data_IF_323944746534
#
_entry.id   IF_323944746534
#
_cell.length_a   1.000
_cell.length_b   1.000
_cell.length_c   1.000
_cell.angle_alpha   90.00
_cell.angle_beta   90.00
_cell.angle_gamma   90.00
#
_symmetry.space_group_name_H-M   'P 1'
#
loop_
_entity.id
_entity.type
_entity.pdbx_description
1 polymer ?
#
# COMPACT_ATOMS: atom_id res chain seq x y z
N UNK A 1 16.76 -15.51 -6.38
CA UNK A 1 17.45 -13.75 -6.64
C UNK A 1 19.06 -13.35 -6.27
N UNK A 2 19.92 -12.80 -6.78
CA UNK A 2 21.20 -12.59 -6.65
C UNK A 2 21.04 -11.43 -6.00
N UNK A 3 21.68 -11.71 -4.78
CA UNK A 3 22.28 -10.42 -3.76
C UNK A 3 22.16 -9.50 -4.05
N UNK A 4 23.03 -9.07 -4.95
CA UNK A 4 23.30 -7.09 -5.68
C UNK A 4 21.58 -6.85 -6.02
N UNK A 5 20.95 -8.03 -6.99
CA UNK A 5 19.75 -7.51 -7.14
C UNK A 5 18.50 -7.18 -6.04
N UNK A 6 18.93 -8.12 -5.03
CA UNK A 6 18.01 -8.09 -3.73
C UNK A 6 17.85 -6.76 -3.44
N UNK A 7 19.58 -6.20 -3.08
CA UNK A 7 20.14 -4.66 -2.34
C UNK A 7 19.68 -3.51 -2.72
N UNK A 8 19.55 -4.04 -4.24
CA UNK A 8 18.89 -2.81 -5.53
C UNK A 8 17.40 -2.37 -5.35
N UNK A 9 16.68 -3.46 -5.24
CA UNK A 9 15.34 -4.03 -5.15
C UNK A 9 15.16 -3.34 -3.65
N UNK A 10 15.67 -3.62 -2.68
CA UNK A 10 15.13 -3.07 -1.67
C UNK A 10 15.29 -1.54 -1.40
N UNK A 11 16.10 -1.19 -1.97
CA UNK A 11 16.69 0.21 -1.87
C UNK A 11 15.69 1.13 -2.22
N UNK A 12 15.09 0.71 -3.42
CA UNK A 12 13.61 1.43 -3.75
C UNK A 12 12.59 1.12 -2.54
N UNK A 13 12.83 0.30 -2.37
CA UNK A 13 11.30 0.34 -1.27
C UNK A 13 11.52 0.64 0.32
N UNK A 14 13.08 0.82 0.38
CA UNK A 14 13.36 1.87 1.74
C UNK A 14 13.04 3.02 1.48
N UNK A 15 12.34 3.51 0.60
CA UNK A 15 11.82 4.90 0.24
C UNK A 15 10.32 5.27 1.03
N UNK A 16 9.93 3.68 0.95
CA UNK A 16 8.13 3.82 1.45
C UNK A 16 8.68 4.37 3.02
N UNK A 17 9.92 4.41 3.66
CA UNK A 17 9.82 4.66 5.28
C UNK A 17 9.79 6.39 5.70
N UNK A 18 10.43 6.67 4.22
CA UNK A 18 10.32 8.12 4.47
C UNK A 18 8.54 8.70 3.54
N UNK A 19 8.45 7.76 2.98
CA UNK A 19 7.10 8.42 2.05
C UNK A 19 5.92 8.53 3.03
N UNK A 20 5.58 9.75 3.74
CA UNK A 20 4.58 9.80 4.69
C UNK A 20 3.14 9.94 4.30
N UNK A 21 1.99 9.52 5.03
CA UNK A 21 0.73 9.82 4.49
C UNK A 21 0.16 10.75 5.15
N UNK A 22 -1.10 11.21 4.85
CA UNK A 22 -1.88 12.40 6.20
C UNK A 22 -2.49 11.94 7.01
N UNK A 23 -1.72 10.78 7.72
CA UNK A 23 -2.26 10.54 9.11
C UNK A 23 -1.22 10.51 9.98
N UNK A 24 -1.79 10.33 11.08
CA UNK A 24 -0.72 11.01 12.42
C UNK A 24 -1.26 9.32 13.31
N UNK A 25 0.13 8.69 13.45
CA UNK A 25 0.36 8.08 15.05
C UNK A 25 -0.31 8.85 16.17
N UNK A 26 -0.69 7.77 16.96
CA UNK A 26 -1.89 8.10 18.50
C UNK A 26 -0.61 8.79 19.45
N UNK A 27 0.92 9.17 19.01
CA UNK A 27 1.84 10.06 19.54
C UNK A 27 2.03 11.39 18.43
N UNK A 28 1.29 11.48 17.68
CA UNK A 28 1.51 12.69 16.99
C UNK A 28 2.79 12.66 15.56
N UNK A 29 3.10 11.29 15.68
CA UNK A 29 3.78 11.41 14.46
C UNK A 29 3.48 11.04 13.21
N UNK A 30 3.40 11.66 11.79
CA UNK A 30 2.85 11.17 10.45
C UNK A 30 3.53 9.81 10.22
N UNK A 31 2.57 9.00 9.72
CA UNK A 31 2.64 7.41 9.75
C UNK A 31 3.29 7.51 7.95
N UNK A 32 4.53 6.76 7.96
CA UNK A 32 4.79 6.00 6.59
C UNK A 32 3.82 5.49 5.96
N UNK A 33 3.98 5.23 4.56
CA UNK A 33 3.77 4.24 3.78
C UNK A 33 4.06 2.83 4.30
N UNK A 34 5.16 2.35 4.29
CA UNK A 34 6.09 1.05 4.80
C UNK A 34 5.20 0.41 6.09
N UNK A 35 4.58 1.83 7.19
CA UNK A 35 4.28 1.31 8.06
C UNK A 35 2.85 0.72 8.10
N UNK A 36 1.86 1.97 7.24
CA UNK A 36 0.18 1.42 7.16
C UNK A 36 0.36 0.01 6.11
N UNK A 37 1.17 -0.30 5.11
CA UNK A 37 1.42 -1.48 4.55
C UNK A 37 1.74 -2.55 5.45
N UNK A 38 2.80 -3.07 6.77
CA UNK A 38 2.91 -3.15 7.17
C UNK A 38 1.71 -3.96 8.23
N UNK A 39 0.71 -3.16 8.57
CA UNK A 39 0.07 -3.24 9.21
C UNK A 39 -1.31 -3.55 8.23
N UNK A 40 -2.09 -3.77 7.60
CA UNK A 40 -3.07 -4.18 6.87
C UNK A 40 -1.95 -5.27 6.41
N UNK A 41 -1.26 -5.76 6.12
CA UNK A 41 -0.20 -7.17 6.06
C UNK A 41 -0.92 -8.15 7.25
N UNK A 42 -0.62 -7.41 8.24
CA UNK A 42 -0.84 -7.78 9.40
C UNK A 42 -2.60 -8.25 10.06
N UNK A 43 -3.15 -6.87 9.54
CA UNK A 43 -4.77 -7.66 9.63
C UNK A 43 -4.82 -8.89 8.67
N UNK A 44 -4.60 -8.98 7.55
CA UNK A 44 -5.19 -9.87 6.68
C UNK A 44 -4.41 -11.32 7.61
N UNK A 45 -3.49 -11.38 7.98
CA UNK A 45 -3.28 -12.41 8.59
C UNK A 45 -4.03 -12.59 9.76
N UNK A 46 -4.35 -11.42 10.78
CA UNK A 46 -5.34 -12.05 12.09
C UNK A 46 -6.92 -12.41 11.52
N UNK A 47 -7.06 -11.60 10.39
CA UNK A 47 -8.54 -12.14 10.01
C UNK A 47 -9.06 -13.42 8.62
N UNK A 48 -8.07 -13.96 8.65
CA UNK A 48 -7.80 -15.30 7.74
C UNK A 48 -9.11 -16.35 8.24
N UNK A 49 -8.92 -16.41 9.49
CA UNK A 49 -9.67 -17.48 9.92
C UNK A 49 -11.76 -17.07 9.83
N UNK A 50 -11.84 -15.54 9.28
CA UNK A 50 -12.95 -15.38 8.86
C UNK A 50 -13.26 -15.30 7.33
N UNK A 51 -12.34 -15.63 6.64
CA UNK A 51 -12.39 -15.86 5.29
C UNK A 51 -11.68 -17.59 4.62
N UNK A 52 -12.13 -18.49 4.81
CA UNK A 52 -11.38 -19.42 4.59
C UNK A 52 -11.10 -19.88 3.28
N UNK A 53 -12.42 -19.30 2.42
CA UNK A 53 -11.93 -19.62 0.85
C UNK A 53 -11.06 -18.66 0.37
N UNK A 54 -10.38 -17.75 1.17
CA UNK A 54 -9.43 -16.90 0.44
C UNK A 54 -8.22 -17.82 0.56
N UNK A 55 -7.33 -17.21 -0.40
CA UNK A 55 -6.26 -17.64 -0.59
C UNK A 55 -5.20 -16.37 0.36
N UNK A 56 -4.63 -16.91 1.28
CA UNK A 56 -3.97 -16.15 2.50
C UNK A 56 -2.37 -15.72 1.91
N UNK A 57 -1.80 -16.25 1.50
CA UNK A 57 -0.75 -16.35 0.95
C UNK A 57 -0.79 -14.82 -0.24
N UNK A 58 -1.89 -15.19 -1.43
CA UNK A 58 -2.25 -14.27 -1.90
C UNK A 58 -2.38 -12.76 -1.61
N UNK A 59 -3.36 -12.59 -0.50
CA UNK A 59 -4.07 -11.70 0.00
C UNK A 59 -2.90 -11.00 0.66
N UNK A 60 -1.90 -11.45 1.81
CA UNK A 60 -1.26 -10.88 2.29
C UNK A 60 0.39 -10.37 1.51
N UNK A 61 0.53 -10.81 -0.14
CA UNK A 61 1.27 -10.35 -0.70
C UNK A 61 0.18 -9.24 -1.42
N UNK A 62 -0.75 -8.95 -1.83
CA UNK A 62 -1.57 -7.89 -2.15
C UNK A 62 -1.45 -6.78 -1.23
N UNK A 63 -1.66 -6.65 0.03
CA UNK A 63 -1.67 -6.47 1.07
C UNK A 63 0.08 -5.25 0.87
N UNK A 64 1.07 -6.29 1.09
CA UNK A 64 2.32 -5.50 1.58
C UNK A 64 2.81 -4.85 0.00
N UNK A 65 2.66 -5.18 -1.09
CA UNK A 65 3.15 -4.56 -2.68
C UNK A 65 1.87 -3.47 -2.56
N UNK A 66 1.14 -3.39 -2.37
CA UNK A 66 -0.18 -2.07 -2.74
C UNK A 66 0.10 -0.45 -3.03
N UNK A 67 1.19 -0.34 -2.43
CA UNK A 67 1.78 1.25 -2.49
C UNK A 67 2.45 1.01 -2.75
N UNK A 68 3.62 -0.23 -3.37
CA UNK A 68 5.06 0.38 -3.49
C UNK A 68 5.08 1.19 -4.41
N UNK A 69 4.01 1.65 -5.30
CA UNK A 69 4.41 2.73 -6.49
C UNK A 69 4.47 3.96 -5.68
N UNK A 70 4.10 4.13 -4.80
CA UNK A 70 4.48 5.52 -3.88
C UNK A 70 5.97 5.90 -3.73
N UNK A 71 6.58 4.86 -3.72
CA UNK A 71 8.57 4.84 -3.92
C UNK A 71 8.57 5.98 -4.57
N UNK A 72 8.20 6.03 -5.93
CA UNK A 72 8.79 6.90 -6.52
C UNK A 72 7.73 8.43 -6.91
N UNK A 73 6.64 7.97 -6.26
CA UNK A 73 5.78 9.63 -6.47
C UNK A 73 5.63 10.12 -5.15
N UNK A 74 5.63 9.33 -3.99
CA UNK A 74 4.94 9.22 -2.35
C UNK A 74 3.60 9.71 -2.26
N UNK A 75 3.13 9.45 -0.97
CA UNK A 75 1.44 9.83 -0.89
C UNK A 75 0.92 11.12 -1.43
N UNK A 76 0.42 11.31 -2.44
CA UNK A 76 -0.21 12.09 -2.99
C UNK A 76 -1.85 12.03 -2.22
N UNK A 77 -1.87 13.38 -1.39
CA UNK A 77 -3.77 13.04 -0.82
C UNK A 77 -4.59 12.79 -2.60
N UNK A 78 -5.69 11.72 -2.12
CA UNK A 78 -6.17 11.63 -3.18
C UNK A 78 -7.30 12.53 -3.27
N UNK A 79 -7.48 13.65 -2.95
CA UNK A 79 -8.04 15.00 -3.50
C UNK A 79 -6.87 15.40 -4.67
N UNK A 80 -5.49 15.92 -4.27
CA UNK A 80 -4.59 16.33 -5.40
C UNK A 80 -4.09 15.55 -5.84
N UNK A 81 -4.62 14.18 -6.00
CA UNK A 81 -3.50 13.24 -7.32
C UNK A 81 -4.66 13.17 -8.07
N UNK A 82 -4.10 13.80 -9.71
CA UNK A 82 -4.43 13.81 -10.87
C UNK A 82 -4.50 12.55 -11.32
N UNK A 83 -5.01 12.11 -12.81
CA UNK A 83 -4.94 10.75 -13.17
C UNK A 83 -3.55 11.04 -14.01
N UNK A 84 -2.57 11.93 -14.22
CA UNK A 84 -1.45 11.97 -14.63
C UNK A 84 -0.01 11.56 -13.40
N UNK A 85 -0.60 11.65 -12.15
CA UNK A 85 0.16 11.27 -11.29
C UNK A 85 0.10 9.78 -11.00
N UNK A 86 -1.13 9.24 -11.11
CA UNK A 86 -1.70 8.04 -11.04
C UNK A 86 -0.81 7.38 -12.46
N UNK A 87 -1.07 7.99 -13.91
CA UNK A 87 0.10 7.23 -14.90
C UNK A 87 1.39 7.11 -14.23
N UNK A 88 1.65 7.92 -13.97
CA UNK A 88 3.49 8.34 -13.83
C UNK A 88 3.70 7.50 -12.72
N UNK A 89 2.83 6.92 -11.72
CA UNK A 89 2.94 6.49 -10.46
C UNK A 89 3.15 4.51 -11.19
N UNK A 90 2.30 4.01 -11.81
CA UNK A 90 1.83 2.97 -12.77
C UNK A 90 3.06 2.60 -13.88
N UNK A 91 3.64 3.62 -14.49
CA UNK A 91 4.51 3.77 -15.39
C UNK A 91 6.03 3.61 -14.29
N UNK A 92 6.15 4.36 -13.47
CA UNK A 92 7.61 4.05 -13.08
C UNK A 92 7.69 2.57 -12.10
N UNK A 93 6.35 2.47 -11.69
CA UNK A 93 6.39 0.73 -11.12
C UNK A 93 6.67 -0.64 -11.78
N UNK A 94 6.40 0.12 -12.90
CA UNK A 94 6.27 -0.99 -13.88
C UNK A 94 7.80 -1.03 -14.42
N UNK A 95 8.25 -0.05 -14.50
CA UNK A 95 9.61 0.17 -15.12
C UNK A 95 10.58 -0.67 -13.80
N UNK A 96 9.79 -0.53 -12.89
CA UNK A 96 10.85 -1.25 -11.99
C UNK A 96 10.70 -2.68 -12.00
N UNK A 97 9.46 -2.81 -11.79
CA UNK A 97 9.07 -4.23 -11.71
C UNK A 97 9.89 -5.11 -13.09
N UNK A 98 9.40 -4.40 -14.10
CA UNK A 98 10.80 -5.17 -15.48
C UNK A 98 11.95 -5.43 -14.95
N UNK A 99 12.31 -4.61 -14.29
CA UNK A 99 13.93 -5.37 -13.96
C UNK A 99 14.26 -6.29 -13.17
N UNK A 100 13.19 -6.89 -11.93
CA UNK A 100 13.01 -8.23 -11.60
C UNK A 100 13.01 -9.46 -12.18
N UNK A 101 13.98 -9.90 -11.39
CA UNK A 101 13.77 -11.90 -12.17
C UNK A 101 12.38 -12.46 -12.24
N UNK A 102 12.52 -13.50 -12.87
CA UNK A 102 11.24 -14.19 -12.56
C UNK A 102 11.22 -14.97 -11.42
N UNK A 103 10.72 -15.90 -10.69
CA UNK A 103 9.17 -15.45 -11.13
C UNK A 103 8.35 -13.99 -10.85
N UNK A 104 9.00 -13.00 -10.38
CA UNK A 104 8.82 -12.21 -9.33
C UNK A 104 7.83 -10.59 -10.35
N UNK A 105 8.25 -11.20 -11.36
CA UNK A 105 8.10 -9.40 -12.20
C UNK A 105 6.59 -10.19 -13.03
N UNK A 106 6.71 -11.36 -13.44
CA UNK A 106 4.89 -11.87 -13.80
C UNK A 106 4.35 -12.27 -12.87
N UNK A 107 4.68 -12.72 -11.65
CA UNK A 107 3.65 -12.41 -10.56
C UNK A 107 3.52 -11.43 -9.68
N UNK A 108 4.12 -10.20 -9.82
CA UNK A 108 3.95 -9.21 -9.07
C UNK A 108 2.48 -8.15 -10.28
N UNK A 109 2.92 -8.46 -11.80
CA UNK A 109 2.03 -7.66 -12.58
C UNK A 109 0.88 -8.64 -12.44
N UNK A 110 0.83 -9.83 -12.33
CA UNK A 110 -0.34 -10.89 -12.04
C UNK A 110 -1.33 -10.13 -10.84
N UNK A 111 -0.56 -9.92 -9.68
CA UNK A 111 -1.48 -9.59 -8.17
C UNK A 111 -1.79 -7.94 -8.62
N UNK A 112 -1.11 -6.94 -9.21
CA UNK A 112 -1.54 -5.71 -9.74
C UNK A 112 -2.87 -6.04 -10.13
N UNK A 113 -2.93 -6.16 -11.85
CA UNK A 113 -4.26 -6.76 -12.77
C UNK A 113 -5.11 -6.93 -11.72
N UNK A 114 -4.87 -8.39 -10.68
CA UNK A 114 -6.19 -8.39 -9.78
C UNK A 114 -6.76 -7.34 -8.80
N UNK A 115 -5.51 -6.85 -8.52
CA UNK A 115 -5.97 -5.63 -7.26
C UNK A 115 -7.14 -4.56 -8.10
N UNK A 116 -6.29 -4.32 -8.92
CA UNK A 116 -7.06 -2.75 -9.79
C UNK A 116 -8.12 -3.71 -10.02
N UNK A 117 -8.34 -4.91 -11.25
CA UNK A 117 -9.72 -5.52 -11.38
C UNK A 117 -10.86 -6.04 -9.90
N UNK A 118 -10.56 -6.03 -9.20
CA UNK A 118 -11.21 -6.00 -7.71
C UNK A 118 -12.57 -7.15 -7.57
N UNK A 119 -12.37 -7.99 -8.32
CA UNK A 119 -13.26 -9.04 -9.03
C UNK A 119 -13.23 -10.11 -7.69
N UNK A 120 -12.40 -10.45 -7.51
CA UNK A 120 -11.64 -11.92 -6.88
C UNK A 120 -11.63 -11.69 -5.10
N UNK A 121 -12.15 -12.73 -4.56
CA UNK A 121 -12.11 -12.20 -2.92
C UNK A 121 -11.25 -11.76 -2.52
N UNK A 122 -9.46 -12.32 -2.95
CA UNK A 122 -8.63 -11.17 -2.05
C UNK A 122 -8.73 -9.74 -2.44
N UNK A 123 -8.86 -10.12 -3.64
CA UNK A 123 -8.63 -8.24 -4.16
C UNK A 123 -9.63 -7.67 -3.25
N UNK A 124 -10.54 -7.85 -3.11
CA UNK A 124 -11.71 -7.39 -2.46
C UNK A 124 -11.29 -7.45 -1.24
N UNK A 125 -10.86 -8.31 -0.42
CA UNK A 125 -10.64 -8.60 0.84
C UNK A 125 -9.64 -6.89 1.36
N UNK A 126 -8.76 -7.61 0.39
CA UNK A 126 -7.14 -6.59 0.24
C UNK A 126 -7.91 -5.28 0.86
N UNK A 127 -8.01 -4.84 -0.44
CA UNK A 127 -9.09 -2.99 -0.55
C UNK A 127 -9.82 -3.10 0.57
N UNK A 128 -10.84 -3.80 1.13
CA UNK A 128 -11.57 -3.35 2.45
C UNK A 128 -10.26 -3.37 4.08
N UNK A 129 -9.55 -3.90 3.72
CA UNK A 129 -8.51 -3.74 5.15
C UNK A 129 -7.44 -2.37 5.06
N UNK A 130 -7.42 -2.00 3.26
CA UNK A 130 -6.68 -0.77 2.99
C UNK A 130 -7.49 0.31 3.80
N UNK A 131 -8.65 0.22 3.54
CA UNK A 131 -9.77 1.30 3.73
C UNK A 131 -9.97 1.33 5.28
N UNK A 132 -10.23 0.10 5.54
CA UNK A 132 -10.65 -0.40 7.57
C UNK A 132 -9.12 0.12 8.34
N UNK A 133 -7.85 0.03 8.09
CA UNK A 133 -6.95 0.55 8.71
C UNK A 133 -6.56 2.13 8.54
N UNK A 134 -6.93 2.61 7.29
CA UNK A 134 -7.07 4.08 7.60
C UNK A 134 -7.54 4.63 8.26
N UNK A 135 -9.20 3.97 8.44
CA UNK A 135 -9.94 4.24 9.80
C UNK A 135 -9.41 4.02 10.63
N UNK A 136 -8.91 3.06 11.21
CA UNK A 136 -8.56 2.91 12.72
C UNK A 136 -7.17 3.84 13.26
N UNK A 137 -6.45 3.93 11.55
CA UNK A 137 -5.50 4.71 12.51
C UNK A 137 -5.71 6.30 12.33
N UNK A 138 -7.25 6.82 11.68
CA UNK A 138 -7.56 8.28 12.01
C UNK A 138 -8.04 8.33 13.64
N UNK A 139 -8.97 6.91 13.76
CA UNK A 139 -9.36 6.80 15.21
C UNK A 139 -8.45 6.93 16.51
N UNK A 140 -7.63 6.49 16.14
CA UNK A 140 -6.53 6.10 16.66
C UNK A 140 -5.61 7.79 16.85
N UNK A 141 -5.54 8.71 16.10
CA UNK A 141 -4.66 10.22 15.85
C UNK A 141 -5.77 10.73 17.25
N UNK A 142 -4.87 11.98 17.36
CA UNK A 142 -5.18 12.70 18.47
C UNK A 142 -6.32 13.65 17.96
N UNK A 143 -7.07 14.75 18.77
CA UNK A 143 -8.21 15.12 17.95
C UNK A 143 -8.03 16.55 17.20
N UNK A 144 -6.73 16.79 17.66
CA UNK A 144 -5.80 18.17 16.88
C UNK A 144 -5.55 17.51 15.82
N UNK A 145 -5.44 16.63 15.33
CA UNK A 145 -4.27 16.24 13.96
C UNK A 145 -5.73 16.05 13.19
N UNK A 146 -7.09 15.06 13.74
CA UNK A 146 -8.33 14.85 12.91
C UNK A 146 -8.59 16.34 12.23
N UNK A 147 -8.69 17.52 12.97
CA UNK A 147 -9.37 18.18 12.36
C UNK A 147 -8.66 19.03 11.12
N UNK A 148 -7.54 18.89 11.29
CA UNK A 148 -6.67 19.32 10.02
C UNK A 148 -7.02 18.06 8.35
N UNK A 149 -7.19 17.31 9.31
CA UNK A 149 -7.70 15.91 8.02
C UNK A 149 -9.29 16.00 8.07
N UNK A 150 -10.34 16.41 8.52
CA UNK A 150 -11.56 16.75 8.47
C UNK A 150 -11.56 17.92 7.43
N UNK A 151 -10.43 18.79 7.60
CA UNK A 151 -10.38 19.85 6.59
C UNK A 151 -9.92 19.60 4.88
N UNK A 152 -9.38 18.67 5.13
CA UNK A 152 -8.55 17.68 3.57
C UNK A 152 -9.76 16.67 3.18
N UNK A 153 -10.75 16.54 3.88
CA UNK A 153 -11.48 15.01 3.27
C UNK A 153 -12.47 16.20 3.13
N UNK A 154 -13.14 17.39 2.97
CA UNK A 154 -14.22 17.74 2.99
C UNK A 154 -14.40 18.32 1.68
N UNK A 155 -13.13 18.81 1.06
CA UNK A 155 -13.11 18.99 -0.66
C UNK A 155 -13.12 17.85 -1.44
#
# INVERSE_FOLDING_TARGET
MEPEKLIETLAVAERLKDATRHCYTSRGRRESVAEHSWRITLMAYLVSDEFPEANLEKLMKMCLIHDLGEAFTGDIPTFEKSEKDEEKEASLLNEWMMQLPEPFVSEMQELYREMEERKTLEARIYKALDNLEALIQHNESDISTRSEERRVGKE
#
